data_IF_930501407030
#
_entry.id   IF_930501407030
#
_cell.length_a   1.000
_cell.length_b   1.000
_cell.length_c   1.000
_cell.angle_alpha   90.00
_cell.angle_beta   90.00
_cell.angle_gamma   90.00
#
_symmetry.space_group_name_H-M   'P 1'
#
loop_
_entity.id
_entity.type
_entity.pdbx_description
1 polymer ?
#
# COMPACT_ATOMS: atom_id res chain seq x y z
N UNK A 1 72.88 -43.82 2.66
CA UNK A 1 74.04 -44.46 3.91
C UNK A 1 72.80 -44.98 4.83
N UNK A 2 72.10 -46.08 4.67
CA UNK A 2 71.16 -46.61 5.50
C UNK A 2 71.42 -47.34 6.64
N UNK A 3 71.12 -47.20 7.63
CA UNK A 3 71.15 -48.90 8.57
C UNK A 3 70.23 -48.35 10.19
N UNK A 4 68.64 -48.46 10.54
CA UNK A 4 68.08 -50.06 10.31
C UNK A 4 68.52 -50.45 11.90
N UNK A 5 67.55 -50.44 12.70
CA UNK A 5 67.53 -51.41 14.02
C UNK A 5 67.95 -51.42 15.09
N UNK A 6 67.71 -52.15 16.49
CA UNK A 6 66.56 -53.08 16.97
C UNK A 6 66.70 -52.89 18.42
N UNK A 7 65.24 -53.09 19.17
CA UNK A 7 65.25 -53.71 20.10
C UNK A 7 64.77 -53.08 21.82
N UNK A 8 64.23 -52.82 22.67
CA UNK A 8 63.13 -53.78 22.62
C UNK A 8 62.51 -53.71 24.09
N UNK A 9 60.49 -53.40 23.56
CA UNK A 9 59.91 -54.22 24.66
C UNK A 9 59.35 -54.04 26.16
N UNK A 10 58.19 -53.61 27.18
CA UNK A 10 57.63 -53.72 27.99
C UNK A 10 55.88 -53.72 27.21
N UNK A 11 55.66 -54.66 26.90
CA UNK A 11 54.34 -55.19 27.90
C UNK A 11 52.89 -54.71 28.32
N UNK A 12 52.23 -55.29 27.38
CA UNK A 12 50.81 -55.54 27.49
C UNK A 12 50.57 -55.24 28.72
N UNK A 13 48.97 -54.86 28.83
CA UNK A 13 48.01 -55.20 29.82
C UNK A 13 46.57 -53.93 29.92
N UNK A 14 45.43 -54.73 29.11
CA UNK A 14 44.12 -53.56 29.00
C UNK A 14 43.65 -52.98 28.13
N UNK A 15 42.60 -54.45 27.43
CA UNK A 15 41.65 -54.04 26.96
C UNK A 15 40.64 -53.69 27.93
N UNK A 16 40.34 -52.97 27.66
CA UNK A 16 38.85 -52.01 28.44
C UNK A 16 37.95 -51.31 27.85
N UNK A 17 36.66 -52.02 27.92
CA UNK A 17 35.66 -51.94 26.80
C UNK A 17 34.79 -50.31 27.25
N UNK A 18 35.23 -49.35 26.21
CA UNK A 18 34.16 -48.24 27.02
C UNK A 18 32.90 -48.03 26.55
N UNK A 19 32.13 -49.07 27.16
CA UNK A 19 30.56 -48.17 26.94
C UNK A 19 30.37 -46.71 27.00
N UNK A 20 29.85 -46.19 26.09
CA UNK A 20 29.63 -44.61 25.59
C UNK A 20 28.36 -45.03 26.39
N UNK A 21 27.88 -43.79 27.38
CA UNK A 21 26.71 -43.86 27.33
C UNK A 21 25.90 -42.74 26.85
N UNK A 22 25.01 -43.46 25.41
CA UNK A 22 24.34 -42.49 25.11
C UNK A 22 23.63 -41.13 25.88
N UNK A 23 23.67 -40.45 26.04
CA UNK A 23 23.32 -39.27 26.77
C UNK A 23 22.55 -38.83 25.67
N UNK A 24 20.96 -39.13 26.10
CA UNK A 24 19.83 -38.43 25.43
C UNK A 24 19.49 -37.15 25.80
N UNK A 25 20.00 -36.44 24.92
CA UNK A 25 19.73 -34.80 24.81
C UNK A 25 18.60 -34.69 24.40
N UNK A 26 17.76 -34.55 25.70
CA UNK A 26 16.48 -33.77 26.28
C UNK A 26 16.81 -32.79 25.24
N UNK A 27 15.99 -32.43 24.19
CA UNK A 27 15.59 -30.95 23.94
C UNK A 27 15.01 -30.37 25.10
N UNK A 28 15.53 -29.31 25.41
CA UNK A 28 15.20 -28.56 26.26
C UNK A 28 14.07 -27.73 25.81
N UNK A 29 12.66 -27.95 25.90
CA UNK A 29 11.33 -27.12 25.61
C UNK A 29 11.95 -25.87 26.00
N UNK A 30 12.68 -25.02 25.58
CA UNK A 30 12.61 -23.26 25.80
C UNK A 30 11.23 -23.07 26.07
N UNK A 31 10.79 -22.93 27.12
CA UNK A 31 9.74 -22.09 27.30
C UNK A 31 9.86 -20.87 27.50
N UNK A 32 9.17 -19.99 26.73
CA UNK A 32 9.07 -18.84 26.06
C UNK A 32 8.58 -18.14 27.73
N UNK A 33 9.48 -16.92 28.00
CA UNK A 33 9.58 -16.41 29.30
C UNK A 33 8.39 -15.14 29.21
N UNK A 34 7.49 -15.52 30.41
CA UNK A 34 6.40 -14.23 30.48
C UNK A 34 7.46 -13.16 31.46
N UNK A 35 7.06 -11.84 30.41
CA UNK A 35 8.04 -10.19 31.11
C UNK A 35 6.92 -9.34 31.34
N UNK A 36 6.25 -9.67 31.05
CA UNK A 36 4.30 -9.03 31.26
C UNK A 36 3.25 -9.12 31.74
N UNK A 37 2.63 -8.68 32.39
CA UNK A 37 0.76 -9.34 32.63
C UNK A 37 0.28 -7.70 32.96
N UNK A 38 -1.07 -7.91 32.22
CA UNK A 38 -2.25 -6.80 31.87
C UNK A 38 -2.95 -7.48 32.15
N UNK A 39 -4.00 -7.46 33.64
CA UNK A 39 -5.22 -7.82 33.88
C UNK A 39 -4.73 -9.58 33.42
N UNK A 40 -5.65 -10.15 32.72
CA UNK A 40 -6.05 -11.62 31.87
C UNK A 40 -4.68 -12.01 31.05
N UNK A 41 -4.06 -10.52 30.18
CA UNK A 41 -2.77 -10.34 29.08
C UNK A 41 -1.59 -10.82 29.32
N UNK A 42 -0.78 -11.67 28.59
CA UNK A 42 0.55 -11.56 29.07
C UNK A 42 1.35 -11.22 27.71
N UNK A 43 2.35 -10.67 28.01
CA UNK A 43 3.36 -10.44 27.25
C UNK A 43 4.58 -11.48 27.10
N UNK A 44 5.10 -12.16 26.57
CA UNK A 44 5.90 -12.71 26.33
C UNK A 44 7.39 -11.89 25.70
N UNK A 45 8.70 -12.90 26.10
CA UNK A 45 9.96 -12.48 25.68
C UNK A 45 10.10 -12.55 24.17
N UNK A 46 9.72 -13.72 23.44
CA UNK A 46 9.61 -13.62 21.96
C UNK A 46 8.77 -12.87 20.89
N UNK A 47 7.37 -12.13 21.96
CA UNK A 47 7.07 -10.89 21.29
C UNK A 47 7.69 -9.61 21.29
N UNK A 48 8.28 -9.64 21.75
CA UNK A 48 9.32 -8.18 22.20
C UNK A 48 10.53 -8.31 21.06
N UNK A 49 11.19 -9.48 20.72
CA UNK A 49 12.53 -9.92 20.11
C UNK A 49 11.82 -10.12 18.85
N UNK A 50 10.45 -10.82 18.34
CA UNK A 50 10.00 -10.56 17.11
C UNK A 50 10.03 -9.14 16.88
N UNK A 51 8.90 -7.87 17.29
CA UNK A 51 8.91 -6.67 16.84
C UNK A 51 10.15 -6.05 16.48
N UNK A 52 11.29 -6.31 17.43
CA UNK A 52 12.81 -5.34 17.49
C UNK A 52 13.59 -6.72 16.01
N UNK A 53 13.33 -8.15 15.62
CA UNK A 53 13.88 -8.14 14.30
C UNK A 53 13.38 -7.54 13.09
N UNK A 54 11.89 -7.71 13.10
CA UNK A 54 11.37 -6.80 12.54
C UNK A 54 11.66 -4.85 11.88
N UNK A 55 11.80 -4.70 12.84
CA UNK A 55 11.93 -3.12 12.85
C UNK A 55 13.28 -3.28 12.00
N UNK A 56 14.97 -3.97 13.05
CA UNK A 56 16.15 -4.06 12.25
C UNK A 56 15.91 -4.65 11.22
N UNK A 57 14.87 -5.51 10.50
CA UNK A 57 14.74 -5.89 8.81
C UNK A 57 14.52 -4.46 7.83
N UNK A 58 13.41 -3.70 8.63
CA UNK A 58 13.30 -2.23 7.99
C UNK A 58 14.23 -1.22 7.91
N UNK A 59 15.48 -1.53 8.59
CA UNK A 59 16.46 -0.79 8.52
C UNK A 59 16.49 0.28 9.80
N UNK A 60 16.14 0.15 10.47
CA UNK A 60 15.55 0.79 11.64
C UNK A 60 17.08 0.62 12.77
N UNK A 61 17.78 1.31 13.35
CA UNK A 61 18.96 0.86 13.63
C UNK A 61 19.11 2.19 14.96
N UNK A 62 19.57 1.67 16.08
CA UNK A 62 19.60 2.19 17.72
C UNK A 62 20.23 1.38 18.61
N UNK A 63 20.15 1.89 19.74
CA UNK A 63 20.27 1.50 21.12
C UNK A 63 19.66 0.01 21.16
N UNK A 64 19.49 -0.96 21.39
CA UNK A 64 18.45 -2.78 21.07
C UNK A 64 18.02 -2.69 22.42
N UNK A 65 18.46 -1.84 24.05
CA UNK A 65 18.10 -2.37 25.00
C UNK A 65 16.67 -1.11 25.15
N UNK A 66 17.11 0.15 24.49
CA UNK A 66 16.13 1.46 24.76
C UNK A 66 14.89 0.92 23.03
N UNK A 67 14.97 0.36 22.73
CA UNK A 67 14.41 -0.13 21.35
C UNK A 67 13.40 -1.31 22.14
N UNK A 68 13.57 -2.32 22.70
CA UNK A 68 13.24 -3.49 23.68
C UNK A 68 12.56 -2.73 24.31
N UNK A 69 13.04 -1.74 25.21
CA UNK A 69 12.03 -1.06 26.18
C UNK A 69 10.85 -0.36 25.54
N UNK A 70 11.00 0.70 24.33
CA UNK A 70 10.14 0.97 23.66
C UNK A 70 9.11 -0.39 23.22
N UNK A 71 9.83 -1.13 22.47
CA UNK A 71 8.41 -2.01 21.97
C UNK A 71 7.40 -2.54 23.11
N UNK A 72 8.08 -2.74 24.45
CA UNK A 72 7.24 -3.70 25.61
C UNK A 72 6.60 -2.79 26.44
N UNK A 73 6.95 -0.95 26.25
CA UNK A 73 6.02 -0.27 26.63
C UNK A 73 4.51 0.13 25.72
N UNK A 74 4.97 -0.28 24.45
CA UNK A 74 3.74 0.16 23.49
C UNK A 74 2.53 -1.34 23.44
N UNK A 75 3.59 -3.04 24.23
CA UNK A 75 2.45 -3.88 24.37
C UNK A 75 1.91 -3.93 25.78
N UNK A 76 2.36 -3.28 26.68
CA UNK A 76 2.00 -2.95 27.71
C UNK A 76 0.65 -2.31 27.65
N UNK A 77 0.58 -1.13 26.59
CA UNK A 77 -0.55 0.18 26.10
C UNK A 77 -1.30 -1.02 25.34
N UNK A 78 -0.44 -1.93 24.51
CA UNK A 78 -1.95 -2.61 24.05
C UNK A 78 -2.46 -3.36 24.52
N UNK A 79 -2.20 -4.17 25.57
CA UNK A 79 -2.42 -5.21 26.78
C UNK A 79 -3.74 -4.65 27.39
N UNK A 80 -3.33 -3.40 28.00
CA UNK A 80 -4.24 -2.57 28.29
C UNK A 80 -5.36 -1.85 27.92
N UNK A 81 -5.25 -1.72 26.38
CA UNK A 81 -6.66 -1.26 26.01
C UNK A 81 -7.45 -2.80 25.20
N UNK A 82 -6.45 -4.22 25.22
CA UNK A 82 -7.14 -5.31 25.16
C UNK A 82 -8.00 -5.42 26.42
N UNK A 83 -7.79 -5.40 27.63
CA UNK A 83 -8.12 -5.60 28.44
C UNK A 83 -9.26 -4.84 28.82
N UNK A 84 -9.14 -3.60 28.56
CA UNK A 84 -10.26 -2.95 29.18
C UNK A 84 -11.43 -2.99 28.11
N UNK A 85 -11.15 -3.24 26.61
CA UNK A 85 -12.14 -3.97 25.25
C UNK A 85 -13.09 -4.97 26.00
N UNK A 86 -11.97 -5.90 26.75
CA UNK A 86 -12.96 -7.29 27.31
C UNK A 86 -13.33 -7.03 28.47
N UNK A 87 -13.29 -5.88 29.17
CA UNK A 87 -14.08 -5.33 30.59
C UNK A 87 -15.33 -5.07 30.33
N UNK A 88 -15.19 -4.05 28.95
CA UNK A 88 -16.28 -3.42 28.45
C UNK A 88 -17.51 -3.98 27.20
N UNK A 89 -17.04 -5.26 27.16
CA UNK A 89 -17.79 -6.39 26.82
C UNK A 89 -17.80 -6.20 25.18
N UNK A 90 -16.52 -5.33 24.64
CA UNK A 90 -16.49 -4.99 22.92
C UNK A 90 -16.52 -6.27 22.01
N UNK A 91 -17.49 -6.24 21.26
CA UNK A 91 -17.64 -6.93 20.09
C UNK A 91 -17.08 -6.98 18.71
N UNK A 92 -16.20 -8.05 18.20
CA UNK A 92 -16.00 -8.28 16.92
C UNK A 92 -16.37 -9.54 16.17
N UNK A 93 -16.90 -9.44 15.45
CA UNK A 93 -17.44 -10.42 14.37
C UNK A 93 -16.69 -11.47 13.90
N UNK A 94 -17.10 -12.40 13.92
CA UNK A 94 -16.05 -13.51 13.25
C UNK A 94 -15.98 -13.19 11.66
N UNK A 95 -16.61 -12.78 11.20
CA UNK A 95 -16.45 -11.90 9.75
C UNK A 95 -15.83 -10.99 9.74
N UNK A 96 -15.83 -9.77 10.62
CA UNK A 96 -15.04 -8.76 10.40
C UNK A 96 -13.52 -9.71 10.46
N UNK A 97 -13.20 -10.40 11.77
CA UNK A 97 -11.63 -11.02 11.95
C UNK A 97 -11.20 -11.67 10.29
N UNK A 98 -12.11 -12.39 9.55
CA UNK A 98 -11.46 -13.26 8.31
C UNK A 98 -11.45 -12.22 7.60
N UNK A 99 -12.47 -11.21 7.56
CA UNK A 99 -12.60 -10.19 6.07
C UNK A 99 -10.74 -9.39 6.79
N UNK A 100 -10.58 -9.38 7.85
CA UNK A 100 -9.13 -8.84 8.18
C UNK A 100 -8.12 -9.72 7.87
N UNK A 101 -8.09 -10.51 8.41
CA UNK A 101 -7.14 -11.93 7.79
C UNK A 101 -6.61 -12.37 6.51
N UNK A 102 -7.81 -12.39 5.82
CA UNK A 102 -8.16 -12.33 4.16
C UNK A 102 -6.93 -11.20 3.86
N UNK A 103 -7.07 -9.76 3.99
CA UNK A 103 -6.74 -8.64 3.73
C UNK A 103 -5.01 -8.94 4.01
N UNK A 104 -4.59 -8.69 5.18
CA UNK A 104 -3.39 -9.17 5.35
C UNK A 104 -2.68 -10.20 5.27
N UNK A 105 -3.33 -11.45 4.66
CA UNK A 105 -2.71 -12.47 4.31
C UNK A 105 -2.40 -12.22 2.67
N UNK A 106 -3.50 -11.59 1.64
CA UNK A 106 -3.35 -10.74 0.16
C UNK A 106 -2.23 -9.90 0.27
N UNK A 107 -1.50 -9.25 1.83
CA UNK A 107 -0.71 -8.28 0.92
C UNK A 107 0.67 -9.45 1.60
N UNK A 108 0.66 -10.35 2.03
CA UNK A 108 1.84 -10.68 2.57
C UNK A 108 1.87 -12.25 1.02
N UNK A 109 1.01 -12.34 0.24
CA UNK A 109 0.93 -13.24 -0.71
C UNK A 109 1.37 -12.48 -1.96
N UNK A 110 1.17 -10.79 -2.07
CA UNK A 110 1.57 -10.01 -2.85
C UNK A 110 3.39 -9.64 -2.82
N UNK A 111 3.76 -9.37 -1.35
CA UNK A 111 4.92 -9.15 -1.43
C UNK A 111 6.26 -10.27 -1.50
N UNK A 112 5.50 -11.72 -1.33
CA UNK A 112 6.10 -12.68 -1.17
C UNK A 112 6.25 -13.40 -2.64
N UNK A 113 5.48 -12.99 -3.21
CA UNK A 113 4.80 -13.24 -4.69
C UNK A 113 3.68 -14.36 -5.72
N UNK A 114 3.75 -15.44 -4.29
CA UNK A 114 2.21 -16.57 -4.47
C UNK A 114 2.13 -17.11 -3.19
N UNK A 115 0.43 -17.47 -3.33
CA UNK A 115 0.78 -18.48 -1.56
C UNK A 115 1.39 -19.08 -1.36
N UNK A 116 1.67 -20.41 -2.34
CA UNK A 116 2.84 -21.56 -2.19
C UNK A 116 3.99 -21.01 -1.43
N UNK A 117 4.60 -20.02 -1.84
CA UNK A 117 6.32 -19.35 -1.35
C UNK A 117 5.62 -19.12 0.33
N UNK A 118 4.07 -18.52 0.41
CA UNK A 118 3.99 -18.05 1.67
C UNK A 118 3.66 -19.27 2.57
N UNK A 119 3.16 -20.81 2.23
CA UNK A 119 3.13 -21.74 3.18
C UNK A 119 4.52 -22.25 3.49
N UNK A 120 5.30 -22.48 1.70
CA UNK A 120 6.82 -22.80 2.03
C UNK A 120 7.69 -21.51 3.05
N UNK A 121 7.34 -20.54 3.50
CA UNK A 121 8.41 -19.97 3.82
C UNK A 121 7.65 -19.66 5.66
N UNK A 122 6.50 -20.21 6.20
CA UNK A 122 6.08 -20.23 7.24
C UNK A 122 6.01 -22.17 7.70
N UNK A 123 6.36 -22.99 6.85
CA UNK A 123 5.84 -24.62 7.02
C UNK A 123 4.74 -25.00 6.82
N UNK A 124 3.58 -24.30 6.83
CA UNK A 124 2.69 -24.26 7.35
C UNK A 124 1.29 -23.95 6.26
N UNK A 125 0.76 -24.77 6.28
CA UNK A 125 -0.64 -24.47 5.39
C UNK A 125 -1.52 -23.18 5.42
N UNK A 126 -2.22 -22.23 4.30
CA UNK A 126 -2.65 -21.37 4.48
C UNK A 126 -3.55 -20.92 5.78
N UNK A 127 -4.43 -22.40 5.99
CA UNK A 127 -5.63 -22.81 7.09
C UNK A 127 -5.13 -22.75 8.27
N UNK A 128 -3.59 -22.95 8.54
CA UNK A 128 -3.09 -23.22 9.72
C UNK A 128 -2.43 -21.88 10.07
N UNK A 129 -2.07 -21.29 9.27
CA UNK A 129 -1.47 -20.04 8.88
C UNK A 129 -2.85 -19.27 9.62
N UNK A 130 -3.73 -19.24 9.45
CA UNK A 130 -5.51 -18.40 9.46
C UNK A 130 -5.65 -18.43 11.00
N UNK A 131 -5.63 -19.90 11.13
CA UNK A 131 -5.94 -20.67 12.32
C UNK A 131 -4.77 -19.99 13.88
N UNK A 132 -3.32 -19.86 13.17
CA UNK A 132 -2.93 -19.12 14.18
C UNK A 132 -2.57 -17.75 14.72
N UNK A 133 -3.03 -16.86 13.56
CA UNK A 133 -3.83 -15.19 13.67
C UNK A 133 -4.64 -15.15 14.00
N UNK A 134 -5.63 -15.94 13.64
CA UNK A 134 -7.14 -15.58 14.18
C UNK A 134 -7.35 -14.81 15.33
N UNK A 135 -6.94 -15.21 16.57
CA UNK A 135 -6.94 -14.42 17.73
C UNK A 135 -6.17 -13.27 17.78
N UNK A 136 -4.71 -13.13 17.08
CA UNK A 136 -3.84 -12.49 16.95
C UNK A 136 -4.91 -11.23 16.68
N UNK A 137 -5.27 -11.35 15.48
CA UNK A 137 -6.31 -10.24 14.30
C UNK A 137 -7.62 -9.86 15.28
N UNK A 138 -8.11 -10.51 16.07
CA UNK A 138 -9.61 -10.46 17.09
C UNK A 138 -8.68 -9.66 17.94
N UNK A 139 -7.65 -9.89 18.71
CA UNK A 139 -7.15 -8.89 19.89
C UNK A 139 -6.64 -7.98 19.56
N UNK A 140 -6.51 -7.52 17.86
CA UNK A 140 -5.61 -6.37 17.63
C UNK A 140 -6.95 -5.47 17.07
N UNK A 141 -8.20 -5.85 16.42
CA UNK A 141 -9.62 -5.20 16.08
C UNK A 141 -9.97 -4.69 17.47
N UNK A 142 -10.01 -5.70 18.52
CA UNK A 142 -10.80 -5.03 19.70
C UNK A 142 -10.08 -3.92 19.91
N UNK A 143 -8.69 -4.15 20.27
CA UNK A 143 -7.83 -2.98 20.40
C UNK A 143 -8.27 -1.59 19.92
N UNK A 144 -7.84 -1.70 18.76
CA UNK A 144 -8.55 -0.80 17.30
C UNK A 144 -10.16 -0.20 18.20
N UNK A 145 -11.01 -1.00 18.14
CA UNK A 145 -12.26 -0.44 18.64
C UNK A 145 -12.10 0.07 20.05
N UNK A 146 -11.65 -0.62 20.61
CA UNK A 146 -11.58 0.61 22.60
C UNK A 146 -10.76 1.65 22.30
N UNK A 147 -10.13 1.86 21.02
CA UNK A 147 -9.31 3.22 20.80
C UNK A 147 -9.99 4.19 20.42
N UNK A 148 -10.96 3.99 19.12
CA UNK A 148 -11.77 4.57 18.58
C UNK A 148 -12.79 4.56 19.44
N UNK A 149 -13.55 4.11 20.25
CA UNK A 149 -14.65 4.73 20.94
C UNK A 149 -14.40 5.81 21.92
N UNK A 150 -12.76 5.48 22.68
CA UNK A 150 -12.47 6.52 23.01
C UNK A 150 -11.91 8.08 22.79
N UNK A 151 -12.11 7.76 21.09
CA UNK A 151 -11.43 9.47 20.19
C UNK A 151 -12.29 9.46 19.22
N UNK A 152 -13.45 8.69 19.03
CA UNK A 152 -14.51 9.01 17.80
C UNK A 152 -15.04 10.75 17.22
N UNK A 153 -15.28 10.82 18.68
CA UNK A 153 -16.42 12.17 19.27
C UNK A 153 -15.66 13.35 19.19
N UNK A 154 -14.41 12.98 19.14
CA UNK A 154 -12.96 14.35 19.12
C UNK A 154 -12.99 14.88 17.82
N UNK A 155 -13.31 16.26 18.13
CA UNK A 155 -13.22 17.31 17.54
C UNK A 155 -12.28 18.36 17.83
N UNK A 156 -11.70 19.47 17.07
CA UNK A 156 -11.20 20.58 17.18
C UNK A 156 -11.72 22.15 16.56
N UNK A 157 -11.75 22.49 17.80
CA UNK A 157 -12.12 23.96 17.45
C UNK A 157 -11.41 24.87 16.49
N UNK A 158 -11.36 25.54 15.95
CA UNK A 158 -10.41 26.68 15.54
C UNK A 158 -9.40 27.48 16.66
N UNK A 159 -9.75 27.67 17.51
CA UNK A 159 -9.31 28.00 18.86
C UNK A 159 -8.01 27.10 18.94
N UNK A 160 -8.04 26.14 19.04
CA UNK A 160 -7.57 24.81 19.60
C UNK A 160 -6.64 24.64 18.40
N UNK A 161 -6.64 24.26 17.02
CA UNK A 161 -6.00 24.52 16.52
C UNK A 161 -5.12 25.96 16.47
N UNK A 162 -5.36 27.04 16.38
CA UNK A 162 -4.53 28.01 16.61
C UNK A 162 -3.23 27.72 17.85
N UNK A 163 -3.45 27.42 18.92
CA UNK A 163 -3.27 27.33 19.84
C UNK A 163 -2.34 25.75 19.91
N UNK A 164 -2.29 25.12 19.17
CA UNK A 164 -1.70 24.08 19.11
C UNK A 164 -0.43 24.22 17.96
N UNK A 165 -0.67 25.37 17.32
CA UNK A 165 0.30 25.71 15.77
C UNK A 165 1.44 26.95 16.90
N UNK A 166 0.84 27.34 17.58
CA UNK A 166 1.41 28.30 18.42
C UNK A 166 2.45 27.42 19.65
N UNK A 167 2.34 26.14 19.98
CA UNK A 167 3.22 25.42 20.77
C UNK A 167 4.07 24.64 19.65
N UNK A 168 3.64 24.54 18.97
CA UNK A 168 4.48 23.70 17.93
C UNK A 168 6.26 24.22 17.82
N UNK A 169 7.25 23.26 18.21
CA UNK A 169 8.82 23.67 17.56
C UNK A 169 8.45 24.46 15.84
N UNK A 170 9.61 24.78 15.79
CA UNK A 170 9.94 25.49 14.47
C UNK A 170 10.51 24.46 13.18
N UNK A 171 10.91 23.43 14.00
CA UNK A 171 11.34 22.04 13.16
C UNK A 171 10.56 20.82 13.34
N UNK A 172 9.21 21.16 14.09
CA UNK A 172 8.29 19.99 13.92
C UNK A 172 7.28 20.86 12.94
N UNK A 173 7.10 21.72 12.49
CA UNK A 173 6.34 22.47 11.67
C UNK A 173 6.59 21.87 10.17
N UNK A 174 5.77 21.26 9.51
CA UNK A 174 5.69 20.28 7.71
C UNK A 174 6.60 21.44 7.02
N UNK A 175 7.51 21.26 6.05
CA UNK A 175 8.04 22.17 4.73
C UNK A 175 7.03 21.25 3.78
N UNK A 176 6.15 22.42 2.78
CA UNK A 176 5.33 22.19 2.35
C UNK A 176 6.30 22.32 1.01
N UNK A 177 6.08 21.48 -0.09
CA UNK A 177 7.04 21.83 -1.41
C UNK A 177 6.38 22.27 -2.13
N UNK A 178 6.98 23.46 -3.12
CA UNK A 178 6.07 23.63 -4.17
C UNK A 178 4.95 23.23 -4.59
N UNK A 179 3.71 24.08 -4.86
CA UNK A 179 2.37 23.32 -5.75
C UNK A 179 1.80 24.12 -6.63
N UNK A 180 1.27 23.66 -7.43
CA UNK A 180 0.75 24.38 -8.29
C UNK A 180 -0.74 23.82 -8.72
N UNK A 181 -1.71 25.11 -9.15
CA UNK A 181 -3.27 24.73 -9.27
C UNK A 181 -2.91 25.37 -10.95
N UNK A 182 -3.46 24.26 -12.00
CA UNK A 182 -3.57 24.10 -13.31
C UNK A 182 -5.47 24.24 -13.29
N UNK A 183 -5.43 24.32 -14.73
CA UNK A 183 -6.57 24.01 -15.77
C UNK A 183 -5.90 23.42 -16.82
N UNK A 184 -6.72 22.61 -17.53
CA UNK A 184 -6.69 21.73 -18.67
C UNK A 184 -7.52 21.94 -19.10
N UNK A 185 -7.59 21.89 -20.71
CA UNK A 185 -8.79 21.52 -22.15
C UNK A 185 -8.26 20.15 -22.47
N UNK A 186 -8.49 18.82 -22.85
CA UNK A 186 -7.91 17.96 -23.04
C UNK A 186 -8.65 18.06 -24.61
N UNK A 187 -8.18 17.23 -25.62
CA UNK A 187 -8.62 16.57 -26.92
C UNK A 187 -8.47 15.17 -26.98
N UNK A 188 -9.25 14.25 -26.97
CA UNK A 188 -8.65 12.95 -27.44
C UNK A 188 -8.71 12.62 -29.11
N UNK A 189 -7.84 12.92 -29.77
CA UNK A 189 -7.23 12.31 -31.29
C UNK A 189 -8.57 11.05 -31.72
N UNK A 190 -9.18 10.80 -32.68
CA UNK A 190 -10.43 10.35 -33.01
C UNK A 190 -10.18 8.74 -33.62
N UNK A 191 -10.49 7.70 -32.98
CA UNK A 191 -9.78 6.91 -33.34
C UNK A 191 -10.85 6.17 -34.64
N UNK A 192 -10.02 5.92 -35.17
CA UNK A 192 -11.16 5.58 -36.58
C UNK A 192 -11.44 3.82 -36.81
N UNK A 193 -12.60 3.42 -37.71
CA UNK A 193 -13.13 2.08 -37.29
C UNK A 193 -12.41 1.47 -37.85
N UNK A 194 -11.19 1.93 -38.55
CA UNK A 194 -10.52 1.05 -39.56
C UNK A 194 -8.94 0.73 -38.40
N UNK A 195 -8.76 1.37 -37.52
CA UNK A 195 -8.22 1.06 -36.15
C UNK A 195 -8.39 -0.15 -35.17
N UNK A 196 -9.64 0.40 -35.36
CA UNK A 196 -10.28 -0.54 -34.69
C UNK A 196 -10.50 -2.24 -35.03
N UNK A 197 -11.00 -1.71 -36.50
CA UNK A 197 -10.80 -3.45 -36.78
C UNK A 197 -9.54 -4.11 -37.05
N UNK A 198 -8.27 -3.72 -36.91
CA UNK A 198 -7.02 -3.90 -37.60
C UNK A 198 -6.43 -4.42 -36.12
N UNK A 199 -7.33 -3.86 -34.99
CA UNK A 199 -6.78 -4.22 -33.42
C UNK A 199 -7.74 -5.82 -33.30
N UNK A 200 -8.50 -5.61 -34.00
CA UNK A 200 -9.90 -6.69 -33.40
C UNK A 200 -9.25 -8.03 -34.04
N UNK A 201 -8.67 -7.50 -35.65
CA UNK A 201 -8.44 -9.01 -36.63
C UNK A 201 -6.81 -9.16 -35.56
N UNK A 202 -6.39 -8.83 -35.55
CA UNK A 202 -4.90 -9.08 -34.63
C UNK A 202 -5.16 -9.63 -33.39
N UNK A 203 -5.75 -9.35 -32.52
CA UNK A 203 -6.70 -10.25 -31.26
C UNK A 203 -6.93 -11.54 -31.75
N UNK A 204 -7.98 -11.74 -33.03
CA UNK A 204 -8.52 -13.10 -33.06
C UNK A 204 -7.41 -13.51 -33.95
N UNK A 205 -6.53 -13.07 -34.53
CA UNK A 205 -5.14 -13.90 -34.82
C UNK A 205 -4.45 -15.00 -33.61
N UNK A 206 -4.16 -13.98 -32.69
CA UNK A 206 -3.81 -14.22 -31.86
C UNK A 206 -4.49 -14.98 -30.86
N UNK A 207 -5.50 -15.44 -30.67
CA UNK A 207 -6.79 -15.93 -29.86
C UNK A 207 -6.54 -17.25 -30.45
N UNK A 208 -6.61 -17.26 -32.35
CA UNK A 208 -6.59 -18.23 -33.13
C UNK A 208 -5.24 -19.60 -32.91
N UNK A 209 -4.46 -18.54 -32.87
CA UNK A 209 -3.17 -19.43 -32.31
C UNK A 209 -2.95 -19.75 -31.16
N UNK A 210 -3.33 -19.63 -29.98
CA UNK A 210 -3.71 -19.85 -28.88
C UNK A 210 -4.58 -21.26 -28.61
N UNK A 211 -5.76 -20.97 -29.07
CA UNK A 211 -6.53 -22.20 -29.47
C UNK A 211 -6.15 -23.23 -30.11
N UNK A 212 -5.19 -23.37 -30.78
CA UNK A 212 -4.24 -23.96 -31.80
C UNK A 212 -3.26 -24.76 -31.28
N UNK A 213 -2.82 -24.11 -30.15
CA UNK A 213 -1.77 -24.82 -28.80
C UNK A 213 -0.37 -23.78 -28.76
N UNK A 214 -0.55 -22.52 -29.15
CA UNK A 214 0.39 -21.44 -29.11
C UNK A 214 0.55 -21.23 -27.52
N UNK A 215 1.17 -20.90 -26.73
CA UNK A 215 1.77 -20.75 -25.44
C UNK A 215 1.01 -19.30 -25.12
N UNK A 216 -0.18 -19.15 -24.46
CA UNK A 216 -0.28 -17.93 -23.76
C UNK A 216 0.34 -16.80 -23.54
N UNK A 217 1.32 -17.30 -22.31
CA UNK A 217 1.98 -16.15 -21.84
C UNK A 217 3.32 -15.96 -22.62
N UNK A 218 3.64 -16.49 -23.75
CA UNK A 218 4.25 -16.02 -24.71
C UNK A 218 4.01 -14.62 -25.45
N UNK A 219 3.05 -14.87 -25.92
CA UNK A 219 2.11 -13.67 -26.82
C UNK A 219 1.93 -12.60 -26.02
N UNK A 220 1.26 -12.85 -24.63
CA UNK A 220 0.95 -11.95 -23.73
C UNK A 220 2.38 -10.84 -23.81
N UNK A 221 3.48 -11.27 -23.79
CA UNK A 221 4.76 -10.95 -23.25
C UNK A 221 5.36 -10.09 -24.42
N UNK A 222 4.98 -10.62 -25.70
CA UNK A 222 5.41 -9.68 -26.96
C UNK A 222 4.22 -9.13 -27.40
N UNK A 223 3.32 -9.05 -27.33
CA UNK A 223 2.05 -7.88 -28.09
C UNK A 223 0.89 -7.30 -27.16
N UNK A 224 1.25 -7.69 -25.49
CA UNK A 224 0.44 -7.11 -24.65
C UNK A 224 0.92 -5.71 -24.37
N UNK A 225 -0.16 -4.80 -24.05
CA UNK A 225 -0.19 -3.31 -24.01
C UNK A 225 -0.29 -3.01 -22.77
N UNK A 226 -0.73 -4.38 -22.04
CA UNK A 226 -0.71 -3.92 -20.42
C UNK A 226 0.61 -3.95 -19.78
N UNK A 227 1.20 -2.90 -19.14
CA UNK A 227 2.26 -2.74 -18.57
C UNK A 227 2.03 -3.26 -16.90
N UNK A 228 1.40 -3.79 -16.46
CA UNK A 228 0.82 -4.37 -15.44
C UNK A 228 1.27 -6.06 -15.48
N UNK A 229 0.75 -6.76 -16.29
CA UNK A 229 1.07 -7.92 -16.67
C UNK A 229 1.63 -8.43 -17.67
N UNK A 230 1.72 -7.63 -18.65
CA UNK A 230 2.51 -8.27 -20.09
C UNK A 230 3.56 -9.02 -19.91
N UNK A 231 4.66 -8.57 -19.01
CA UNK A 231 5.76 -8.88 -18.56
C UNK A 231 5.95 -10.56 -17.74
N UNK A 232 4.37 -10.71 -17.34
CA UNK A 232 4.40 -12.01 -16.60
C UNK A 232 3.28 -13.05 -17.06
N UNK A 233 3.35 -12.66 -18.34
CA UNK A 233 2.47 -13.53 -19.24
C UNK A 233 1.09 -12.80 -19.62
N UNK A 234 0.79 -11.86 -19.04
CA UNK A 234 -0.62 -11.18 -18.77
C UNK A 234 -1.35 -12.11 -17.68
N UNK A 235 -0.65 -12.71 -16.66
CA UNK A 235 -1.71 -13.56 -15.53
C UNK A 235 -1.73 -12.31 -14.75
N UNK A 236 -2.97 -12.09 -13.77
CA UNK A 236 -3.14 -11.40 -12.67
C UNK A 236 -3.20 -11.67 -11.46
N UNK A 237 -3.01 -13.13 -11.56
CA UNK A 237 -3.19 -13.79 -10.18
C UNK A 237 -4.83 -14.01 -9.21
N UNK A 238 -4.91 -14.74 -8.50
CA UNK A 238 -6.55 -14.75 -7.82
C UNK A 238 -6.72 -13.50 -8.11
N UNK A 239 -8.27 -13.04 -8.48
CA UNK A 239 -8.86 -12.04 -8.35
C UNK A 239 -10.24 -12.00 -7.81
N UNK A 240 -10.98 -11.34 -7.53
CA UNK A 240 -12.62 -11.18 -7.09
C UNK A 240 -12.96 -10.53 -8.57
N UNK A 241 -14.48 -10.77 -8.24
CA UNK A 241 -15.42 -9.78 -9.46
C UNK A 241 -15.03 -8.63 -8.73
N UNK A 242 -15.02 -7.76 -8.22
CA UNK A 242 -14.85 -6.66 -7.72
C UNK A 242 -13.63 -5.86 -7.51
N UNK A 243 -12.48 -6.70 -8.18
CA UNK A 243 -11.49 -5.93 -8.58
C UNK A 243 -11.04 -5.26 -9.93
N UNK A 244 -12.13 -6.17 -10.69
CA UNK A 244 -11.79 -6.10 -11.88
C UNK A 244 -12.93 -4.93 -12.57
N UNK A 245 -12.84 -4.23 -13.98
CA UNK A 245 -13.87 -3.66 -14.63
C UNK A 245 -14.75 -4.42 -15.04
N UNK A 246 -16.01 -3.83 -15.22
CA UNK A 246 -17.39 -4.87 -15.23
C UNK A 246 -17.29 -5.81 -16.24
N UNK A 247 -17.04 -5.32 -17.54
CA UNK A 247 -16.97 -5.91 -19.01
C UNK A 247 -15.88 -6.93 -18.77
N UNK A 248 -15.05 -6.95 -18.63
CA UNK A 248 -13.51 -7.69 -17.90
C UNK A 248 -14.27 -8.86 -16.90
N UNK A 249 -14.74 -8.39 -15.79
CA UNK A 249 -14.97 -9.24 -15.08
C UNK A 249 -16.24 -10.71 -15.30
N UNK A 250 -17.34 -9.90 -16.11
CA UNK A 250 -18.23 -10.15 -16.91
C UNK A 250 -17.98 -11.42 -17.42
N UNK A 251 -16.81 -11.71 -18.48
CA UNK A 251 -16.45 -12.51 -19.66
C UNK A 251 -15.10 -13.26 -18.82
N UNK A 252 -14.56 -13.24 -17.56
CA UNK A 252 -13.49 -13.93 -17.24
C UNK A 252 -14.68 -14.85 -16.07
N UNK A 253 -15.42 -14.92 -15.65
CA UNK A 253 -16.37 -15.08 -14.49
C UNK A 253 -17.03 -16.18 -15.00
N UNK A 254 -17.55 -15.81 -16.10
CA UNK A 254 -18.07 -16.94 -17.25
C UNK A 254 -17.35 -18.38 -18.14
N UNK A 255 -16.15 -18.12 -18.36
CA UNK A 255 -15.36 -18.77 -19.02
C UNK A 255 -14.92 -19.98 -18.43
N UNK A 256 -15.18 -21.43 -18.85
CA UNK A 256 -14.77 -22.80 -18.37
C UNK A 256 -13.33 -22.40 -17.90
N UNK A 257 -11.98 -23.66 -17.17
CA UNK A 257 -11.24 -23.67 -17.10
C UNK A 257 -10.09 -24.17 -18.37
N UNK A 258 -9.25 -23.03 -18.74
CA UNK A 258 -8.43 -23.11 -19.93
C UNK A 258 -9.47 -22.53 -21.37
N UNK A 259 -10.39 -21.72 -20.86
CA UNK A 259 -10.81 -21.50 -22.17
C UNK A 259 -10.23 -19.93 -22.24
N UNK A 260 -10.17 -19.69 -24.06
CA UNK A 260 -10.19 -18.28 -24.22
C UNK A 260 -11.40 -17.48 -24.64
N UNK A 261 -11.68 -16.60 -23.73
CA UNK A 261 -12.63 -15.60 -24.62
C UNK A 261 -12.64 -15.27 -25.91
N UNK A 262 -13.83 -14.45 -26.39
CA UNK A 262 -14.03 -13.65 -27.92
C UNK A 262 -13.43 -12.41 -27.07
N UNK A 263 -13.57 -11.44 -27.95
CA UNK A 263 -12.72 -10.08 -27.33
C UNK A 263 -13.97 -8.95 -26.37
N UNK A 264 -13.22 -8.77 -26.07
CA UNK A 264 -13.87 -8.36 -24.82
C UNK A 264 -13.31 -6.28 -25.00
N UNK A 265 -14.71 -5.61 -24.54
CA UNK A 265 -13.81 -4.17 -24.46
C UNK A 265 -13.94 -3.46 -23.37
N UNK A 266 -12.71 -3.11 -23.08
CA UNK A 266 -13.13 -2.17 -21.76
C UNK A 266 -12.56 -0.64 -22.25
N UNK A 267 -12.55 0.03 -21.02
CA UNK A 267 -12.23 1.22 -21.07
C UNK A 267 -10.27 1.00 -21.25
N UNK A 268 -9.63 0.54 -21.09
CA UNK A 268 -8.68 0.70 -20.96
C UNK A 268 -7.91 0.14 -23.05
N UNK A 269 -9.10 -0.58 -23.28
CA UNK A 269 -8.92 -1.30 -24.86
C UNK A 269 -9.79 -2.17 -25.11
N UNK A 270 -9.02 -3.16 -25.94
CA UNK A 270 -9.39 -4.77 -26.61
C UNK A 270 -8.69 -5.83 -25.52
N UNK A 271 -9.06 -7.05 -25.05
CA UNK A 271 -8.86 -8.09 -24.75
C UNK A 271 -8.97 -9.45 -25.16
N UNK A 272 -8.36 -10.31 -25.65
CA UNK A 272 -8.55 -11.73 -25.41
C UNK A 272 -8.23 -11.99 -23.47
N UNK A 273 -9.30 -13.25 -23.05
CA UNK A 273 -9.04 -13.24 -21.65
C UNK A 273 -8.89 -15.18 -21.78
N UNK A 274 -7.43 -15.25 -20.78
CA UNK A 274 -8.20 -17.05 -20.88
C UNK A 274 -7.76 -17.27 -19.13
N UNK A 275 -9.13 -18.30 -18.83
CA UNK A 275 -9.22 -18.65 -17.29
C UNK A 275 -7.94 -19.67 -17.02
N UNK A 276 -7.24 -19.41 -16.29
CA UNK A 276 -6.27 -20.66 -15.73
C UNK A 276 -6.59 -21.13 -14.92
N UNK A 277 -7.43 -20.62 -13.64
CA UNK A 277 -7.71 -21.52 -12.39
C UNK A 277 -9.37 -21.08 -12.03
N UNK A 278 -9.91 -21.66 -11.46
CA UNK A 278 -11.27 -20.83 -10.52
C UNK A 278 -11.26 -21.88 -8.90
N UNK A 279 -10.79 -20.47 -8.26
CA UNK A 279 -11.32 -21.15 -6.08
C UNK A 279 -11.82 -20.35 -5.67
N UNK A 280 -13.03 -21.18 -5.55
CA UNK A 280 -14.24 -20.24 -4.91
C UNK A 280 -15.06 -19.24 -5.90
N UNK A 281 -14.74 -17.43 -5.24
CA UNK A 281 -15.53 -16.63 -5.71
C UNK A 281 -14.30 -15.81 -6.51
N UNK A 282 -13.00 -16.27 -6.54
CA UNK A 282 -12.13 -16.26 -7.15
C UNK A 282 -11.94 -16.51 -8.49
N UNK A 283 -11.02 -15.95 -9.20
CA UNK A 283 -10.10 -16.72 -10.44
C UNK A 283 -9.12 -15.77 -10.81
N UNK A 284 -8.18 -17.26 -11.23
CA UNK A 284 -7.12 -16.39 -11.74
C UNK A 284 -6.73 -16.69 -13.29
N UNK A 285 -6.31 -15.58 -13.89
CA UNK A 285 -6.85 -15.27 -15.60
C UNK A 285 -5.75 -14.57 -15.69
N UNK A 286 -5.22 -15.11 -17.39
CA UNK A 286 -4.42 -14.04 -18.18
C UNK A 286 -5.00 -13.57 -19.27
N UNK A 287 -4.26 -11.61 -19.82
CA UNK A 287 -4.83 -11.77 -21.17
C UNK A 287 -4.01 -10.93 -21.35
N UNK A 288 -4.33 -10.59 -22.88
CA UNK A 288 -3.59 -9.87 -23.66
C UNK A 288 -4.80 -8.62 -24.00
N UNK A 289 -4.20 -7.43 -23.88
CA UNK A 289 -4.52 -6.11 -24.08
C UNK A 289 -3.97 -5.53 -25.65
N UNK A 290 -4.83 -5.04 -26.57
CA UNK A 290 -4.33 -4.21 -27.12
C UNK A 290 -5.16 -3.12 -27.40
N UNK A 291 -4.40 -2.00 -27.70
CA UNK A 291 -5.44 0.09 -28.08
C UNK A 291 -4.89 0.21 -29.33
N UNK A 292 -6.60 0.64 -29.65
CA UNK A 292 -6.35 1.01 -31.40
C UNK A 292 -5.63 2.73 -31.04
N UNK A 293 -4.84 2.75 -32.17
CA UNK A 293 -3.91 4.03 -31.86
C UNK A 293 -4.55 5.04 -32.90
N UNK A 294 -4.34 6.27 -32.65
CA UNK A 294 -4.96 7.18 -33.23
C UNK A 294 -4.13 7.55 -34.74
N UNK A 295 -4.93 7.82 -35.83
CA UNK A 295 -3.87 8.04 -37.14
C UNK A 295 -3.12 9.36 -37.17
N UNK A 296 -1.95 9.64 -37.47
CA UNK A 296 -1.27 10.88 -37.44
C UNK A 296 -1.94 12.15 -37.80
N UNK A 297 -2.68 12.04 -38.84
CA UNK A 297 -3.73 12.89 -39.34
C UNK A 297 -5.06 12.98 -37.89
N UNK A 298 -5.31 12.51 -37.01
CA UNK A 298 -5.91 12.73 -36.47
C UNK A 298 -5.90 13.44 -35.14
N UNK A 299 -4.23 12.98 -34.79
CA UNK A 299 -3.54 13.50 -33.62
C UNK A 299 -3.18 14.70 -34.58
N UNK A 300 -2.75 15.12 -35.56
CA UNK A 300 -2.70 16.56 -36.02
C UNK A 300 -4.00 17.49 -36.33
N UNK A 301 -4.56 16.98 -36.35
CA UNK A 301 -6.24 17.39 -35.76
C UNK A 301 -6.34 17.81 -34.84
N UNK A 302 -6.21 17.08 -33.86
CA UNK A 302 -6.57 17.86 -31.90
C UNK A 302 -5.36 18.43 -31.94
N UNK A 303 -4.54 18.34 -32.26
CA UNK A 303 -3.42 19.73 -32.35
C UNK A 303 -3.71 20.96 -32.79
N UNK A 304 -4.37 21.09 -34.23
CA UNK A 304 -4.98 22.56 -34.50
C UNK A 304 -5.77 23.10 -33.70
N UNK A 305 -6.62 22.02 -33.39
CA UNK A 305 -7.98 22.63 -32.67
C UNK A 305 -7.31 23.15 -31.17
N UNK A 306 -6.63 22.57 -30.50
CA UNK A 306 -5.80 22.99 -29.58
C UNK A 306 -5.22 24.26 -29.27
N UNK A 307 -4.59 24.73 -30.71
CA UNK A 307 -3.68 25.63 -30.99
C UNK A 307 -4.29 26.88 -31.37
N UNK A 308 -5.66 26.39 -32.21
CA UNK A 308 -6.80 27.44 -32.55
C UNK A 308 -7.22 27.97 -30.96
N UNK A 309 -7.20 27.44 -30.46
CA UNK A 309 -7.83 27.64 -28.89
C UNK A 309 -6.80 28.14 -27.87
N UNK A 310 -5.85 27.78 -27.62
CA UNK A 310 -4.97 28.59 -27.05
C UNK A 310 -4.41 30.18 -27.71
N UNK A 311 -4.14 29.68 -28.75
CA UNK A 311 -4.31 31.18 -29.37
C UNK A 311 -5.53 32.30 -28.96
N UNK A 312 -6.79 31.86 -29.09
CA UNK A 312 -8.29 32.65 -28.84
C UNK A 312 -8.03 32.86 -27.35
N UNK A 313 -7.49 32.33 -26.19
CA UNK A 313 -7.40 32.22 -25.13
C UNK A 313 -6.44 33.48 -25.06
N UNK A 314 -4.92 33.32 -25.29
CA UNK A 314 -4.02 34.42 -25.07
C UNK A 314 -4.69 36.03 -26.25
N UNK A 315 -5.23 36.14 -26.68
CA UNK A 315 -5.82 36.76 -27.07
C UNK A 315 -7.23 37.51 -26.44
N UNK A 316 -7.49 37.18 -25.56
CA UNK A 316 -8.46 36.94 -24.53
C UNK A 316 -9.99 37.07 -25.25
N UNK A 317 -9.93 36.22 -25.65
CA UNK A 317 -11.21 36.02 -27.47
C UNK A 317 -12.52 35.04 -26.21
N UNK A 318 -12.10 34.26 -26.23
CA UNK A 318 -12.45 33.38 -24.41
C UNK A 318 -11.90 32.76 -24.06
N UNK A 319 -12.29 32.83 -22.72
CA UNK A 319 -12.38 32.53 -21.19
C UNK A 319 -11.44 31.51 -21.26
N UNK A 320 -10.34 30.79 -20.61
CA UNK A 320 -10.23 29.30 -20.64
C UNK A 320 -11.43 28.26 -19.53
N UNK A 321 -11.87 28.81 -19.11
CA UNK A 321 -13.13 28.34 -18.52
C UNK A 321 -13.84 27.38 -19.28
N UNK A 322 -14.79 29.04 -19.98
CA UNK A 322 -15.30 28.77 -21.21
C UNK A 322 -15.17 27.55 -22.09
N UNK A 323 -13.69 27.90 -22.65
CA UNK A 323 -13.07 26.66 -23.50
C UNK A 323 -13.05 25.26 -22.81
N UNK A 324 -12.80 25.30 -21.66
CA UNK A 324 -13.04 24.11 -20.84
C UNK A 324 -14.22 22.92 -21.24
N UNK A 325 -15.20 23.90 -20.55
CA UNK A 325 -16.78 23.58 -20.47
C UNK A 325 -17.10 23.08 -21.85
N UNK A 326 -17.00 23.64 -22.51
CA UNK A 326 -17.60 23.53 -23.76
C UNK A 326 -16.96 22.48 -24.94
N UNK A 327 -15.74 22.58 -24.67
CA UNK A 327 -14.61 22.28 -25.97
C UNK A 327 -13.81 21.56 -25.34
N UNK A 328 -14.00 20.92 -23.81
CA UNK A 328 -12.50 19.74 -23.62
C UNK A 328 -13.67 18.36 -23.57
N UNK A 329 -12.88 17.68 -23.97
CA UNK A 329 -13.16 16.07 -23.78
C UNK A 329 -12.86 15.74 -22.63
N UNK A 330 -12.45 16.32 -21.47
CA UNK A 330 -12.03 15.52 -20.27
C UNK A 330 -13.59 15.84 -19.53
N UNK A 331 -13.78 15.06 -19.32
CA UNK A 331 -15.22 14.39 -18.29
C UNK A 331 -15.13 15.14 -17.23
N UNK A 332 -13.72 15.14 -16.50
CA UNK A 332 -13.79 15.43 -15.43
C UNK A 332 -13.57 16.62 -14.97
N UNK A 333 -12.88 17.31 -15.55
CA UNK A 333 -12.98 19.19 -15.27
C UNK A 333 -13.06 19.76 -16.18
N UNK A 334 -14.09 19.65 -17.48
CA UNK A 334 -14.82 20.48 -18.49
C UNK A 334 -15.62 21.51 -17.48
N UNK A 335 -16.49 20.39 -16.65
CA UNK A 335 -17.53 20.99 -15.79
C UNK A 335 -17.25 22.06 -14.96
N UNK A 336 -15.98 21.75 -14.24
CA UNK A 336 -15.49 22.48 -13.13
C UNK A 336 -14.01 23.93 -14.10
N UNK A 337 -14.36 23.67 -15.22
CA UNK A 337 -13.73 24.89 -15.91
C UNK A 337 -12.08 24.63 -16.71
N UNK A 338 -12.27 23.31 -16.54
CA UNK A 338 -10.73 22.81 -16.43
C UNK A 338 -10.02 22.08 -15.36
N UNK A 339 -10.19 23.03 -13.84
CA UNK A 339 -9.82 23.05 -12.88
C UNK A 339 -9.90 21.11 -12.46
N UNK A 340 -8.24 21.34 -12.16
CA UNK A 340 -7.66 19.81 -11.90
C UNK A 340 -7.80 19.42 -10.09
N UNK A 341 -8.61 18.32 -9.98
CA UNK A 341 -8.50 18.00 -8.57
C UNK A 341 -7.62 16.78 -8.42
N UNK A 342 -6.80 16.85 -6.96
CA UNK A 342 -6.21 15.76 -6.43
C UNK A 342 -7.09 14.95 -5.76
N UNK A 343 -6.96 13.60 -6.53
CA UNK A 343 -7.32 12.71 -6.46
C UNK A 343 -7.39 11.87 -4.64
N UNK A 344 -5.97 12.23 -4.43
CA UNK A 344 -5.03 11.82 -3.10
C UNK A 344 -5.57 12.73 -2.12
N UNK A 345 -5.51 14.37 -1.97
CA UNK A 345 -5.89 15.03 -1.08
C UNK A 345 -7.09 15.96 -1.05
N UNK A 346 -8.08 15.61 -2.38
CA UNK A 346 -9.27 16.49 -2.60
C UNK A 346 -8.84 17.84 -2.96
N UNK A 347 -7.80 18.26 -2.81
CA UNK A 347 -7.67 19.81 -3.04
C UNK A 347 -7.22 19.73 -4.83
N UNK A 348 -7.04 21.41 -5.15
CA UNK A 348 -6.67 21.77 -6.47
C UNK A 348 -5.33 21.61 -6.49
N UNK A 349 -4.39 21.32 -5.48
CA UNK A 349 -3.27 21.35 -5.36
C UNK A 349 -2.32 20.32 -5.49
N UNK A 350 -1.34 20.40 -6.56
CA UNK A 350 -0.29 19.50 -6.75
C UNK A 350 1.04 19.86 -6.71
N UNK A 351 1.99 19.04 -6.26
CA UNK A 351 3.16 19.40 -6.46
C UNK A 351 4.07 18.89 -7.53
N UNK A 352 4.92 19.40 -8.01
CA UNK A 352 5.39 18.71 -9.19
C UNK A 352 5.89 17.31 -10.15
N UNK A 353 5.80 16.56 -8.93
CA UNK A 353 6.08 15.16 -9.05
C UNK A 353 4.97 14.46 -8.75
N UNK A 354 3.81 15.16 -8.90
CA UNK A 354 2.14 14.21 -8.79
C UNK A 354 2.15 14.33 -10.99
N UNK A 355 2.41 15.50 -11.61
CA UNK A 355 2.45 15.59 -12.82
C UNK A 355 3.24 14.13 -13.47
N UNK A 356 2.55 13.76 -14.74
CA UNK A 356 3.49 12.87 -16.22
C UNK A 356 4.34 13.89 -16.64
N UNK A 357 5.44 13.23 -16.97
CA UNK A 357 6.41 13.48 -17.40
C UNK A 357 6.40 14.81 -18.60
N UNK A 358 5.78 14.43 -19.99
CA UNK A 358 4.80 15.92 -20.95
C UNK A 358 4.73 17.26 -19.64
N UNK A 359 3.42 16.79 -18.85
CA UNK A 359 2.97 18.08 -18.25
C UNK A 359 3.88 18.62 -17.46
N UNK A 360 5.00 17.81 -16.72
CA UNK A 360 6.05 18.56 -15.63
C UNK A 360 7.02 19.66 -16.42
N UNK A 361 7.97 19.30 -17.43
CA UNK A 361 8.22 19.84 -17.99
C UNK A 361 7.55 21.28 -18.82
N UNK A 362 5.91 21.19 -19.12
CA UNK A 362 5.73 22.23 -19.24
C UNK A 362 5.49 23.39 -18.18
N UNK A 363 4.67 22.50 -17.44
CA UNK A 363 4.89 23.41 -15.91
C UNK A 363 5.67 24.16 -15.24
N UNK A 364 7.34 23.65 -15.63
CA UNK A 364 8.63 24.26 -15.05
C UNK A 364 8.84 25.35 -16.05
N UNK A 365 7.96 25.35 -17.17
CA UNK A 365 8.30 26.68 -17.84
C UNK A 365 7.44 27.86 -18.22
N UNK A 366 6.40 28.00 -17.70
CA UNK A 366 4.83 28.54 -17.61
C UNK A 366 4.84 29.38 -16.16
N UNK A 367 4.61 30.54 -16.56
CA UNK A 367 3.96 31.53 -15.21
C UNK A 367 2.48 31.33 -15.19
N UNK A 368 1.83 31.95 -13.75
CA UNK A 368 0.90 32.06 -13.62
C UNK A 368 -0.16 33.24 -14.76
N UNK A 369 -1.18 32.27 -15.28
CA UNK A 369 -2.01 32.93 -16.18
C UNK A 369 -1.73 32.27 -17.22
N UNK A 370 -0.40 32.54 -18.12
CA UNK A 370 -0.11 31.70 -19.46
C UNK A 370 -0.66 30.64 -19.84
N UNK A 371 -0.72 30.13 -20.59
CA UNK A 371 -1.10 29.03 -21.44
C UNK A 371 -0.67 28.44 -22.25
N UNK A 372 -0.29 27.07 -22.35
CA UNK A 372 0.81 26.34 -22.72
C UNK A 372 0.80 26.04 -24.33
N UNK A 373 1.30 25.96 -24.83
CA UNK A 373 1.49 25.41 -26.25
C UNK A 373 0.26 23.67 -26.35
N UNK A 374 -0.34 23.54 -27.55
CA UNK A 374 -0.47 21.97 -27.46
C UNK A 374 0.46 21.46 -27.32
N UNK A 375 0.09 19.88 -26.40
CA UNK A 375 1.51 19.12 -26.24
C UNK A 375 0.96 17.55 -26.08
N UNK A 376 1.67 16.68 -26.05
CA UNK A 376 0.60 14.80 -26.40
C UNK A 376 0.99 14.40 -24.66
N UNK A 377 0.13 14.28 -24.15
CA UNK A 377 0.42 13.59 -22.60
C UNK A 377 -0.56 11.91 -23.14
N UNK A 378 -0.66 11.48 -21.34
CA UNK A 378 -1.37 10.26 -21.36
C UNK A 378 -2.40 10.21 -20.05
N UNK A 379 -3.68 9.95 -20.93
CA UNK A 379 -4.57 9.74 -19.62
C UNK A 379 -3.94 8.66 -18.82
N UNK A 380 -5.43 8.81 -17.67
CA UNK A 380 -4.93 7.20 -16.80
C UNK A 380 -5.08 5.54 -17.34
N UNK A 381 -5.93 6.15 -18.38
CA UNK A 381 -5.82 4.49 -19.01
C UNK A 381 -4.49 4.18 -20.06
N UNK A 382 -3.98 5.08 -20.26
CA UNK A 382 -2.29 5.07 -20.87
C UNK A 382 -2.85 5.54 -22.67
N UNK A 383 -4.06 5.94 -22.75
CA UNK A 383 -4.06 6.48 -24.28
C UNK A 383 -3.68 7.73 -24.02
N UNK A 384 -3.01 7.99 -25.59
CA UNK A 384 -2.77 9.14 -25.83
C UNK A 384 -3.47 10.51 -26.54
N UNK A 385 -3.14 11.52 -25.51
CA UNK A 385 -4.16 12.54 -25.32
C UNK A 385 -3.70 14.04 -25.68
N UNK A 386 -3.95 14.92 -26.11
CA UNK A 386 -3.63 16.40 -26.61
C UNK A 386 -4.09 17.31 -25.63
N UNK A 387 -3.45 17.90 -24.62
CA UNK A 387 -3.86 18.87 -23.94
C UNK A 387 -3.26 20.63 -23.95
N UNK A 388 -3.78 21.57 -23.68
CA UNK A 388 -2.94 22.44 -23.31
C UNK A 388 -3.56 22.57 -22.05
N UNK A 389 -2.86 23.28 -21.05
CA UNK A 389 -3.06 23.87 -19.67
C UNK A 389 -2.88 25.41 -19.16
N UNK A 390 -3.28 25.76 -18.47
CA UNK A 390 -2.90 27.13 -17.78
C UNK A 390 -2.63 26.85 -16.48
N UNK A 391 -1.26 27.69 -15.83
CA UNK A 391 -1.29 27.70 -14.09
C UNK A 391 -2.26 28.59 -13.74
N UNK A 392 -3.14 28.53 -12.43
CA UNK A 392 -3.93 29.24 -12.28
C UNK A 392 -3.23 30.07 -10.92
N UNK A 393 -1.87 29.36 -10.26
CA UNK A 393 -1.49 30.19 -9.09
C UNK A 393 -0.31 28.74 -8.89
N UNK A 394 0.49 29.54 -8.31
CA UNK A 394 1.73 28.91 -8.04
C UNK A 394 2.20 28.90 -6.68
N UNK A 395 2.51 27.86 -5.61
CA UNK A 395 2.39 27.86 -4.23
C UNK A 395 3.67 28.13 -3.75
N UNK A 396 4.77 28.83 -3.87
CA UNK A 396 6.20 28.81 -3.52
C UNK A 396 5.89 27.57 -2.20
N UNK A 397 7.11 26.77 -2.46
CA UNK A 397 7.72 26.51 -0.71
C UNK A 397 7.77 26.76 0.65
N UNK A 398 6.85 26.72 1.19
CA UNK A 398 6.71 27.07 2.86
C UNK A 398 6.64 26.38 3.38
N UNK A 399 6.54 27.03 4.84
CA UNK A 399 6.45 25.89 6.06
C UNK A 399 4.80 26.33 6.22
N UNK A 400 4.14 25.07 6.69
CA UNK A 400 2.73 24.85 6.88
C UNK A 400 2.48 26.09 7.88
N UNK A 401 1.12 26.92 7.35
CA UNK A 401 0.90 27.96 8.31
C UNK A 401 -0.71 28.16 8.12
N UNK A 402 -1.12 28.57 9.16
CA UNK A 402 -2.84 28.44 9.27
C UNK A 402 -3.67 29.79 8.37
N UNK A 403 -2.67 30.21 6.85
CA UNK A 403 -3.86 30.51 6.37
C UNK A 403 -3.76 30.15 5.02
N UNK A 404 -2.63 28.89 4.66
CA UNK A 404 -2.82 28.03 3.65
C UNK A 404 -2.82 26.82 3.76
N UNK A 405 -3.06 25.80 5.30
CA UNK A 405 -2.80 25.12 5.15
C UNK A 405 -3.55 24.37 6.69
N UNK A 406 -4.68 25.21 6.87
CA UNK A 406 -5.24 24.74 8.22
C UNK A 406 -5.84 23.39 8.13
N UNK A 407 -6.41 23.11 6.87
CA UNK A 407 -6.77 21.46 6.98
C UNK A 407 -5.45 20.86 7.67
N UNK A 408 -4.29 21.08 6.77
CA UNK A 408 -3.06 19.82 7.58
C UNK A 408 -3.09 20.41 9.04
N UNK A 409 -3.07 21.26 9.66
CA UNK A 409 -2.63 21.66 11.16
C UNK A 409 -3.57 21.57 11.62
N UNK A 410 -4.90 21.59 11.28
CA UNK A 410 -6.36 21.20 11.94
C UNK A 410 -6.23 19.34 12.24
N UNK A 411 -5.94 18.64 11.33
CA UNK A 411 -5.34 17.07 11.65
C UNK A 411 -4.80 16.48 12.07
N UNK A 412 -3.40 17.68 12.03
CA UNK A 412 -2.41 17.15 13.08
C UNK A 412 -3.01 17.69 14.79
N UNK A 413 -3.39 18.91 14.99
CA UNK A 413 -4.29 19.12 15.97
C UNK A 413 -4.64 18.14 16.65
N UNK A 414 -6.08 17.63 16.09
CA UNK A 414 -6.69 16.39 15.93
C UNK A 414 -6.28 15.62 16.53
N UNK A 415 -4.86 15.43 16.07
CA UNK A 415 -4.10 13.93 16.14
C UNK A 415 -3.38 14.10 17.83
N UNK A 416 -2.87 15.17 17.77
CA UNK A 416 -2.50 15.66 18.99
C UNK A 416 -3.47 15.30 20.21
N UNK A 417 -4.51 15.70 19.71
CA UNK A 417 -5.99 15.86 21.04
C UNK A 417 -5.69 14.62 21.06
N UNK A 418 -5.77 13.24 20.49
CA UNK A 418 -6.72 12.64 20.52
C UNK A 418 -5.42 11.58 21.69
N UNK A 419 -4.07 11.69 20.48
CA UNK A 419 -3.17 11.25 21.28
C UNK A 419 -3.01 11.58 22.75
N UNK A 420 -3.08 12.61 23.40
CA UNK A 420 -3.22 12.84 24.74
C UNK A 420 -4.17 12.64 25.32
N UNK A 421 -5.30 12.56 25.10
CA UNK A 421 -6.54 11.63 25.50
C UNK A 421 -6.62 10.15 26.25
N UNK A 422 -5.22 9.88 24.83
CA UNK A 422 -5.23 7.83 24.60
C UNK A 422 -4.56 7.81 26.14
N UNK A 423 -3.50 9.26 26.11
CA UNK A 423 -2.33 8.51 26.87
C UNK A 423 -3.11 9.06 28.53
N UNK A 424 -3.54 10.11 28.78
CA UNK A 424 -4.47 10.29 29.97
C UNK A 424 -4.88 8.77 30.17
N UNK A 425 -6.17 8.39 29.95
CA UNK A 425 -6.82 7.33 29.70
C UNK A 425 -6.21 6.34 30.16
N UNK A 426 -4.39 5.97 29.67
CA UNK A 426 -3.73 5.16 29.61
C UNK A 426 -2.79 5.30 31.50
N UNK A 427 -3.12 6.33 31.53
CA UNK A 427 -2.14 6.58 32.88
C UNK A 427 -3.39 5.87 34.19
N UNK A 428 -4.82 6.76 33.91
CA UNK A 428 -5.63 6.69 34.65
C UNK A 428 -6.31 5.16 35.00
N UNK A 429 -6.17 4.09 34.01
CA UNK A 429 -6.00 2.49 33.64
C UNK A 429 -4.97 1.99 34.87
N UNK A 430 -3.85 2.14 34.55
CA UNK A 430 -2.67 1.70 35.08
C UNK A 430 -3.04 1.69 36.55
N UNK A 431 -3.72 2.20 37.17
CA UNK A 431 -3.98 2.61 38.33
C UNK A 431 -4.70 1.36 39.04
N UNK A 432 -5.53 1.51 37.85
CA UNK A 432 -7.08 0.36 38.82
C UNK A 432 -6.69 -1.10 37.67
N UNK A 433 -6.00 -1.48 36.95
CA UNK A 433 -5.31 -2.58 36.29
C UNK A 433 -4.43 -3.32 37.06
N UNK A 434 -4.42 -4.28 37.37
CA UNK A 434 -3.24 -5.72 37.72
C UNK A 434 -1.98 -5.50 36.68
N UNK A 435 -1.10 -4.66 37.19
CA UNK A 435 0.21 -5.20 36.41
C UNK A 435 1.18 -5.63 37.11
N UNK A 436 1.90 -6.73 36.09
CA UNK A 436 3.23 -7.00 36.54
C UNK A 436 4.23 -7.04 35.57
N UNK A 437 5.43 -6.76 36.07
CA UNK A 437 6.06 -6.27 34.80
C UNK A 437 7.69 -7.03 35.63
N UNK A 438 8.58 -7.94 34.71
CA UNK A 438 9.72 -8.83 34.94
C UNK A 438 10.86 -8.02 35.52
N UNK A 439 11.39 -8.25 36.01
CA UNK A 439 12.87 -7.47 37.17
C UNK A 439 13.86 -6.92 35.83
N UNK A 440 13.58 -7.75 34.45
CA UNK A 440 14.67 -7.78 33.44
C UNK A 440 13.90 -6.36 32.52
N UNK A 441 13.19 -5.39 33.00
CA UNK A 441 12.36 -4.27 32.28
C UNK A 441 12.26 -3.25 33.23
N UNK A 442 12.42 -3.28 34.18
CA UNK A 442 12.30 -2.14 35.44
C UNK A 442 13.06 -1.22 35.30
N UNK A 443 13.90 -1.25 34.85
CA UNK A 443 15.12 -0.53 34.21
C UNK A 443 14.56 0.72 33.35
N UNK A 444 14.03 0.01 32.04
CA UNK A 444 13.72 0.92 31.12
C UNK A 444 12.60 2.58 31.51
N UNK A 445 13.21 3.43 30.65
CA UNK A 445 12.46 4.55 31.06
C UNK A 445 11.41 4.74 30.14
N UNK A 446 10.00 4.28 30.66
CA UNK A 446 9.38 3.88 30.56
C UNK A 446 8.46 5.85 30.07
N UNK A 447 8.04 6.25 28.29
CA UNK A 447 7.34 7.61 28.59
C UNK A 447 6.07 7.83 29.06
N UNK A 448 5.36 6.68 29.40
CA UNK A 448 4.19 7.24 30.19
C UNK A 448 4.26 6.65 31.58
N UNK A 449 4.36 7.29 33.10
CA UNK A 449 4.68 7.15 34.22
C UNK A 449 3.54 6.40 34.83
N UNK A 450 3.88 5.68 35.96
CA UNK A 450 3.02 4.18 36.12
C UNK A 450 2.76 2.98 35.89
N UNK A 451 3.68 2.50 35.19
CA UNK A 451 3.83 1.05 34.88
C UNK A 451 4.41 0.31 36.11
N UNK A 452 5.83 1.08 36.53
CA UNK A 452 6.16 0.36 38.20
C UNK A 452 5.99 1.27 39.29
N UNK A 453 5.25 0.53 40.09
CA UNK A 453 4.76 1.32 41.45
C UNK A 453 5.93 0.89 42.72
N UNK A 454 6.42 1.26 43.19
CA UNK A 454 7.55 1.19 44.03
C UNK A 454 6.81 -0.40 45.21
N UNK A 455 5.89 -0.92 45.52
CA UNK A 455 5.60 -1.96 46.06
C UNK A 455 5.56 -3.26 45.02
N UNK A 456 5.85 -3.38 43.85
CA UNK A 456 6.39 -4.46 43.46
C UNK A 456 7.38 -5.77 43.37
#
# INVERSE_FOLDING_TARGET
MNMKTVLRALFLKSLMLLIFPAGIFAQEIMVDQIVGIVGDNIILQSDIENQYYQMQAQGYTGNARQMKCEIFEDLLVQRLFLNQAMVDSIEVTPAEVENELNRRLQIFINQIGSQERLEEYYNKSLLEIKETFREVIRDQLLTQRMQAELSNDISVVPSEVRDYYKRLPADSIPEIPEQYEIRQIVKNPRISEEAIFEVKERLLELRERIVQGENFSTLAILYSEDPGTAMKGGELGFTSRGSLVKEFADVAFSLKQNQVSQIVETEFGYHIIQLIERRGEQVNVRHILMKPRASEEASQKAIAVLDSLASRIRMDSIPFETAARFLSDDEDTRLSGGIMVNQSTGTTRFTLEEFDRPTRQIIQNLKPGEVSDPFEATDETGRKIYKIIQITRIIPAHRANLDLDYSLIQNMALSEKKSRLLNQWVRDRIAETYIRIDPSFRDCDFTIKGWISESQ
#
